data_IF_761414905807
#
_entry.id   IF_761414905807
#
_cell.length_a   1.000
_cell.length_b   1.000
_cell.length_c   1.000
_cell.angle_alpha   90.00
_cell.angle_beta   90.00
_cell.angle_gamma   90.00
#
_symmetry.space_group_name_H-M   'P 1'
#
loop_
_entity.id
_entity.type
_entity.pdbx_description
1 polymer ?
#
# COMPACT_ATOMS: atom_id res chain seq x y z
N UNK A 1 12.68 42.81 43.84
CA UNK A 1 13.05 42.42 42.49
C UNK A 1 11.53 43.22 41.72
N UNK A 2 11.98 44.39 40.72
CA UNK A 2 10.95 44.99 40.57
C UNK A 2 10.05 44.63 39.59
N UNK A 3 8.70 44.92 38.87
CA UNK A 3 8.16 43.84 37.96
C UNK A 3 8.67 44.14 36.50
N UNK A 4 9.00 45.17 36.22
CA UNK A 4 9.57 45.40 34.91
C UNK A 4 11.28 45.01 34.99
N UNK A 5 11.88 44.35 35.96
CA UNK A 5 13.10 43.67 35.80
C UNK A 5 12.21 41.63 35.40
N UNK A 6 11.58 41.32 36.26
CA UNK A 6 11.01 40.21 35.44
C UNK A 6 10.24 39.82 34.70
N UNK A 7 9.50 41.06 34.31
CA UNK A 7 9.09 40.70 32.29
C UNK A 7 10.10 40.93 31.62
N UNK A 8 11.41 41.41 31.35
CA UNK A 8 12.60 41.32 30.97
C UNK A 8 13.29 40.44 30.53
N UNK A 9 13.29 39.77 31.97
CA UNK A 9 13.96 38.36 31.75
C UNK A 9 13.20 37.43 31.81
N UNK A 10 11.73 37.81 31.53
CA UNK A 10 10.49 36.48 31.17
C UNK A 10 11.00 36.83 29.27
N UNK A 11 11.18 38.18 28.74
CA UNK A 11 10.26 38.71 27.30
C UNK A 11 12.57 37.80 26.54
N UNK A 12 13.51 37.69 27.72
CA UNK A 12 14.82 37.46 27.13
C UNK A 12 14.65 35.96 27.33
N UNK A 13 13.81 34.93 28.33
CA UNK A 13 13.62 33.52 28.07
C UNK A 13 13.04 32.90 26.90
N UNK A 14 12.08 33.96 26.65
CA UNK A 14 11.07 33.49 25.30
C UNK A 14 11.68 33.27 24.22
N UNK A 15 12.76 34.82 24.32
CA UNK A 15 13.60 35.23 23.25
C UNK A 15 14.72 33.88 22.86
N UNK A 16 15.10 33.72 23.80
CA UNK A 16 16.21 32.42 23.62
C UNK A 16 15.00 30.89 23.28
N UNK A 17 14.67 30.84 23.70
CA UNK A 17 13.19 30.04 23.78
C UNK A 17 13.36 29.59 22.15
N UNK A 18 12.68 30.54 21.98
CA UNK A 18 12.24 30.69 20.32
C UNK A 18 13.66 30.39 19.63
N UNK A 19 14.82 31.11 19.48
CA UNK A 19 15.92 30.74 18.66
C UNK A 19 16.43 29.64 18.93
N UNK A 20 16.55 28.69 20.06
CA UNK A 20 17.06 27.35 19.97
C UNK A 20 16.10 26.71 19.50
N UNK A 21 14.34 26.66 19.67
CA UNK A 21 13.79 25.97 19.11
C UNK A 21 13.68 26.02 17.45
N UNK A 22 13.98 26.82 17.58
CA UNK A 22 14.12 27.65 15.54
C UNK A 22 15.02 26.84 15.41
N UNK A 23 16.72 26.87 15.86
CA UNK A 23 17.58 26.38 15.08
C UNK A 23 16.92 23.80 15.12
N UNK A 24 16.64 24.24 16.35
CA UNK A 24 16.69 22.48 16.64
C UNK A 24 15.48 22.18 15.47
N UNK A 25 14.57 23.01 14.81
CA UNK A 25 13.64 22.60 13.85
C UNK A 25 14.80 22.63 12.22
N UNK A 26 15.10 23.92 12.31
CA UNK A 26 15.85 24.03 10.89
C UNK A 26 17.35 22.76 10.62
N UNK A 27 17.45 22.47 11.62
CA UNK A 27 18.98 21.49 12.17
C UNK A 27 17.53 20.03 11.71
N UNK A 28 16.70 19.76 12.25
CA UNK A 28 15.86 18.86 11.63
C UNK A 28 15.62 18.58 10.42
N UNK A 29 14.93 19.85 10.01
CA UNK A 29 14.54 20.02 8.69
C UNK A 29 15.66 19.91 7.20
N UNK A 30 17.20 20.16 7.60
CA UNK A 30 18.38 20.04 6.65
C UNK A 30 18.73 18.67 7.15
N UNK A 31 18.29 17.65 8.20
CA UNK A 31 18.72 16.55 8.30
C UNK A 31 17.52 15.22 7.06
N UNK A 32 16.55 15.84 6.77
CA UNK A 32 15.36 15.44 6.16
C UNK A 32 14.70 16.46 5.08
N UNK A 33 15.61 16.40 4.25
CA UNK A 33 15.18 17.55 3.05
C UNK A 33 14.37 16.57 1.88
N UNK A 34 13.99 15.61 1.69
CA UNK A 34 12.89 14.80 1.14
C UNK A 34 11.56 14.62 1.94
N UNK A 35 11.75 15.15 2.90
CA UNK A 35 10.18 14.71 3.73
C UNK A 35 9.99 16.42 3.95
N UNK A 36 8.36 16.31 3.61
CA UNK A 36 7.32 17.66 3.23
C UNK A 36 7.44 18.73 5.02
N UNK A 37 7.90 19.46 4.62
CA UNK A 37 8.02 20.62 6.13
C UNK A 37 7.15 20.36 7.03
N UNK A 38 5.60 19.81 6.88
CA UNK A 38 4.25 19.87 7.68
C UNK A 38 5.08 18.64 8.22
N UNK A 39 5.31 17.57 7.76
CA UNK A 39 5.73 15.79 8.53
C UNK A 39 6.97 16.34 8.87
N UNK A 40 8.16 17.46 8.46
CA UNK A 40 9.40 17.29 9.43
C UNK A 40 8.86 18.24 10.95
N UNK A 41 8.09 19.04 10.77
CA UNK A 41 7.30 19.78 11.76
C UNK A 41 7.06 18.85 13.07
N UNK A 42 5.83 18.39 12.50
CA UNK A 42 5.18 16.97 13.05
C UNK A 42 6.05 16.33 13.71
N UNK A 43 7.50 15.21 12.85
CA UNK A 43 7.99 14.67 13.56
C UNK A 43 9.23 14.85 14.49
N UNK A 44 9.76 16.33 14.14
CA UNK A 44 10.18 17.16 15.06
C UNK A 44 9.76 17.24 16.42
N UNK A 45 8.52 17.74 16.47
CA UNK A 45 7.40 18.28 17.60
C UNK A 45 7.58 16.68 18.38
N UNK A 46 6.48 15.82 17.97
CA UNK A 46 6.95 14.64 18.36
C UNK A 46 7.93 14.15 19.11
N UNK A 47 9.37 14.27 18.64
CA UNK A 47 10.79 13.76 18.91
C UNK A 47 11.59 14.72 20.08
N UNK A 48 10.36 15.90 20.39
CA UNK A 48 10.51 16.97 21.35
C UNK A 48 9.63 17.00 22.67
N UNK A 49 8.50 14.98 22.87
CA UNK A 49 7.47 15.22 23.88
C UNK A 49 6.54 15.65 23.43
N UNK A 50 5.91 16.30 22.17
CA UNK A 50 4.84 17.45 22.25
C UNK A 50 3.79 16.36 20.88
N UNK A 51 4.02 14.94 20.96
CA UNK A 51 3.35 13.88 20.32
C UNK A 51 1.37 14.54 20.56
N UNK A 52 0.83 14.12 21.81
CA UNK A 52 0.00 14.66 22.01
C UNK A 52 -0.41 15.82 21.54
N UNK A 53 0.22 16.96 21.37
CA UNK A 53 -0.36 18.22 20.54
C UNK A 53 -0.61 18.02 19.08
N UNK A 54 0.45 17.54 18.81
CA UNK A 54 0.66 17.21 17.41
C UNK A 54 -0.66 15.86 17.07
N UNK A 55 -1.01 15.18 17.95
CA UNK A 55 -1.96 14.12 17.03
C UNK A 55 -3.92 15.17 17.16
N UNK A 56 -3.73 15.59 18.10
CA UNK A 56 -4.75 16.53 18.84
C UNK A 56 -4.84 17.49 17.37
N UNK A 57 -3.69 18.31 16.88
CA UNK A 57 -4.00 19.05 15.67
C UNK A 57 -4.20 18.48 14.27
N UNK A 58 -3.60 16.92 14.10
CA UNK A 58 -3.95 16.25 13.13
C UNK A 58 -5.09 15.43 13.01
N UNK A 59 -5.98 15.41 14.62
CA UNK A 59 -7.31 15.05 14.70
C UNK A 59 -8.01 16.26 14.18
N UNK A 60 -7.86 17.37 14.54
CA UNK A 60 -8.98 18.38 14.30
C UNK A 60 -8.78 18.98 12.99
N UNK A 61 -7.64 18.37 11.59
CA UNK A 61 -7.29 18.77 10.64
C UNK A 61 -8.48 18.04 9.47
N UNK A 62 -8.42 16.68 10.29
CA UNK A 62 -8.96 15.25 9.41
C UNK A 62 -10.68 14.66 9.88
N UNK A 63 -11.13 16.02 10.58
CA UNK A 63 -12.22 15.50 10.72
C UNK A 63 -13.86 15.62 9.54
N UNK A 64 -13.08 16.09 8.43
CA UNK A 64 -14.31 16.44 7.65
C UNK A 64 -14.32 14.93 7.13
N UNK A 65 -15.57 14.32 6.89
CA UNK A 65 -15.88 12.90 5.29
C UNK A 65 -15.37 13.46 4.43
N UNK A 66 -15.28 12.81 3.40
CA UNK A 66 -14.99 13.25 1.89
C UNK A 66 -16.40 13.37 1.17
N UNK A 67 -16.20 14.23 0.31
CA UNK A 67 -17.41 14.58 -0.38
C UNK A 67 -18.03 13.52 -1.53
N UNK A 68 -19.38 13.75 -1.27
CA UNK A 68 -19.93 12.51 -2.08
C UNK A 68 -20.12 12.93 -3.67
N UNK A 69 -19.37 14.58 -3.71
CA UNK A 69 -19.51 14.51 -5.50
C UNK A 69 -18.71 13.46 -6.10
N UNK A 70 -18.96 13.43 -7.56
CA UNK A 70 -17.86 12.00 -8.09
C UNK A 70 -16.49 12.75 -8.23
N UNK A 71 -15.50 12.76 -8.64
CA UNK A 71 -14.26 12.75 -9.34
C UNK A 71 -14.14 12.95 -10.86
N UNK A 72 -14.19 13.43 -11.80
CA UNK A 72 -14.02 13.70 -13.02
C UNK A 72 -12.84 13.25 -13.80
N UNK A 73 -11.82 12.83 -12.90
CA UNK A 73 -10.57 12.42 -13.41
C UNK A 73 -10.02 11.42 -12.49
N UNK A 74 -9.45 10.55 -13.16
CA UNK A 74 -7.75 9.95 -12.39
C UNK A 74 -6.84 10.04 -13.14
N UNK A 75 -6.12 10.18 -12.17
CA UNK A 75 -4.16 10.40 -12.54
C UNK A 75 -3.69 9.33 -12.39
N UNK A 76 -3.29 8.83 -13.11
CA UNK A 76 -2.11 7.81 -13.20
C UNK A 76 -1.09 8.07 -13.85
N UNK A 77 0.13 8.03 -12.73
CA UNK A 77 1.47 8.49 -13.66
C UNK A 77 2.06 7.38 -14.50
N UNK A 78 1.87 6.97 -15.46
CA UNK A 78 2.40 5.70 -15.73
C UNK A 78 3.82 6.15 -16.60
N UNK A 79 4.25 5.02 -16.66
CA UNK A 79 6.28 5.00 -17.45
C UNK A 79 6.07 5.28 -18.86
N UNK A 80 4.71 5.10 -19.40
CA UNK A 80 4.58 4.48 -20.97
C UNK A 80 4.04 6.00 -21.41
N UNK A 81 4.79 6.97 -21.41
CA UNK A 81 4.25 7.69 -22.20
C UNK A 81 4.48 7.68 -23.53
N UNK A 82 5.54 6.56 -24.08
CA UNK A 82 6.04 6.62 -25.21
C UNK A 82 5.42 5.50 -26.18
N UNK A 83 4.07 4.56 -25.49
CA UNK A 83 3.34 3.68 -26.79
C UNK A 83 2.01 4.34 -26.53
N UNK A 84 1.93 5.29 -27.40
CA UNK A 84 0.62 5.35 -27.61
C UNK A 84 0.33 4.68 -29.07
N UNK A 85 -0.61 3.35 -29.34
CA UNK A 85 -1.26 3.08 -30.59
C UNK A 85 -1.44 4.55 -31.19
N UNK A 86 -0.46 4.88 -32.17
CA UNK A 86 -0.84 6.02 -33.18
C UNK A 86 -1.58 5.54 -34.35
N UNK A 87 -2.93 5.33 -33.60
CA UNK A 87 -4.39 5.37 -34.37
C UNK A 87 -4.60 6.30 -35.84
N UNK A 88 -3.33 5.90 -36.52
CA UNK A 88 -3.98 7.02 -38.04
C UNK A 88 -5.16 6.70 -38.58
N UNK A 89 -5.85 7.74 -38.07
CA UNK A 89 -7.45 7.59 -38.85
C UNK A 89 -6.70 7.95 -40.36
N UNK A 90 -6.46 6.66 -40.74
CA UNK A 90 -6.87 6.84 -42.87
C UNK A 90 -8.30 6.97 -43.08
N UNK A 91 -8.98 7.72 -42.59
CA UNK A 91 -10.12 8.42 -43.56
C UNK A 91 -10.47 7.63 -45.17
N UNK A 92 -11.12 6.20 -45.80
CA UNK A 92 -11.90 6.23 -46.60
C UNK A 92 -12.85 5.59 -46.23
N UNK A 93 -14.02 6.38 -47.20
CA UNK A 93 -15.35 6.27 -47.66
C UNK A 93 -15.94 4.84 -47.70
N UNK A 94 -17.30 4.85 -47.37
CA UNK A 94 -17.87 3.46 -47.62
C UNK A 94 -18.32 2.56 -48.98
N UNK A 95 -17.74 1.27 -48.92
CA UNK A 95 -19.01 0.43 -49.83
C UNK A 95 -19.33 -0.71 -49.31
N UNK A 96 -19.78 -0.97 -49.47
CA UNK A 96 -20.79 -2.31 -48.29
C UNK A 96 -20.15 -4.40 -49.18
N UNK A 97 -21.44 -4.42 -48.22
CA UNK A 97 -21.51 -6.08 -48.16
C UNK A 97 -21.16 -6.95 -47.21
N UNK A 98 -22.12 -7.68 -46.76
CA UNK A 98 -22.00 -8.11 -45.32
C UNK A 98 -21.14 -9.85 -45.98
N UNK A 99 -20.56 -9.98 -44.71
CA UNK A 99 -19.64 -11.91 -44.54
C UNK A 99 -20.34 -12.00 -42.76
N UNK A 100 -21.31 -12.80 -42.82
CA UNK A 100 -21.50 -13.16 -41.59
C UNK A 100 -20.35 -14.24 -40.98
N UNK A 101 -19.35 -14.00 -40.19
CA UNK A 101 -18.30 -15.11 -40.04
C UNK A 101 -18.76 -15.43 -38.33
N UNK A 102 -19.11 -16.16 -37.58
CA UNK A 102 -19.45 -16.60 -36.23
C UNK A 102 -18.55 -16.92 -35.62
N UNK A 103 -17.12 -16.12 -34.85
CA UNK A 103 -16.34 -16.46 -34.07
C UNK A 103 -17.14 -16.66 -32.82
N UNK A 104 -17.13 -17.86 -32.42
CA UNK A 104 -17.14 -18.52 -30.96
C UNK A 104 -15.92 -17.84 -30.06
N UNK A 105 -16.64 -16.44 -29.36
CA UNK A 105 -15.90 -16.01 -28.21
C UNK A 105 -16.09 -17.11 -27.04
N UNK A 106 -14.51 -17.26 -26.77
CA UNK A 106 -13.91 -17.89 -25.38
C UNK A 106 -14.52 -16.88 -24.44
N UNK A 107 -15.76 -17.09 -23.43
CA UNK A 107 -15.86 -16.26 -22.53
C UNK A 107 -14.79 -16.61 -21.20
N UNK A 108 -14.55 -16.30 -21.21
CA UNK A 108 -13.71 -16.48 -19.83
C UNK A 108 -14.50 -16.30 -18.66
N UNK A 109 -14.46 -17.02 -17.28
CA UNK A 109 -15.86 -16.76 -16.67
C UNK A 109 -15.23 -15.31 -15.83
N UNK A 110 -16.38 -15.01 -15.66
CA UNK A 110 -16.51 -13.71 -14.59
C UNK A 110 -16.64 -13.99 -13.51
N UNK A 111 -15.04 -13.65 -12.25
CA UNK A 111 -15.15 -13.73 -11.21
C UNK A 111 -16.14 -13.18 -10.61
N UNK A 112 -16.94 -13.74 -9.53
CA UNK A 112 -18.30 -13.56 -8.90
C UNK A 112 -17.73 -12.44 -8.14
N UNK A 113 -18.65 -11.13 -7.93
CA UNK A 113 -18.30 -10.32 -7.25
C UNK A 113 -18.85 -10.59 -6.08
N UNK A 114 -18.04 -10.10 -4.96
CA UNK A 114 -18.59 -10.72 -3.61
C UNK A 114 -19.53 -9.68 -3.46
N UNK A 115 -20.94 -9.85 -3.25
CA UNK A 115 -21.99 -8.68 -2.84
C UNK A 115 -21.84 -8.51 -1.51
N UNK A 116 -20.98 -7.06 -1.67
CA UNK A 116 -21.71 -6.19 -0.62
C UNK A 116 -22.52 -5.87 -0.20
N UNK A 117 -22.88 -6.41 1.15
CA UNK A 117 -24.23 -5.95 1.53
C UNK A 117 -24.89 -4.31 1.48
N UNK A 118 -25.67 -3.86 0.40
CA UNK A 118 -26.11 -2.68 -0.04
C UNK A 118 -25.44 -1.82 1.40
N UNK A 119 -24.06 -1.33 0.92
CA UNK A 119 -23.47 -0.47 2.12
C UNK A 119 -24.51 0.88 1.91
N UNK A 120 -25.12 1.23 3.37
CA UNK A 120 -26.27 2.45 3.41
C UNK A 120 -25.51 3.40 3.27
N UNK A 121 -25.52 4.46 2.49
CA UNK A 121 -25.12 5.87 2.55
C UNK A 121 -25.25 6.86 3.51
N UNK A 122 -25.80 6.30 4.69
CA UNK A 122 -25.82 7.21 6.03
C UNK A 122 -24.54 7.04 6.71
N UNK A 123 -24.32 8.23 6.96
CA UNK A 123 -23.03 9.04 8.13
C UNK A 123 -23.50 8.30 9.51
N UNK A 124 -21.94 7.59 9.91
CA UNK A 124 -22.19 7.01 10.82
C UNK A 124 -22.92 7.28 12.30
N UNK A 125 -24.23 7.13 12.33
CA UNK A 125 -24.95 7.68 13.46
C UNK A 125 -24.53 6.72 14.49
N UNK A 126 -23.89 6.74 15.98
CA UNK A 126 -23.69 6.04 16.91
C UNK A 126 -24.77 6.00 17.83
N UNK A 127 -24.91 4.39 17.15
CA UNK A 127 -25.93 3.61 17.88
C UNK A 127 -25.17 2.39 18.65
N UNK A 128 -25.13 2.33 20.01
CA UNK A 128 -24.28 1.26 20.79
C UNK A 128 -24.94 -0.09 20.19
N UNK A 129 -24.30 -1.25 20.34
CA UNK A 129 -24.74 -2.68 20.29
C UNK A 129 -25.86 -3.24 21.06
N UNK A 130 -27.21 -3.71 20.44
CA UNK A 130 -27.87 -4.44 21.49
C UNK A 130 -27.60 -5.71 20.40
N UNK A 131 -27.24 -6.94 21.53
CA UNK A 131 -27.04 -8.12 21.26
C UNK A 131 -28.32 -8.90 20.44
N UNK A 132 -27.86 -9.76 19.32
CA UNK A 132 -29.23 -10.30 18.82
C UNK A 132 -28.64 -11.65 18.49
N UNK A 133 -29.00 -12.75 19.59
CA UNK A 133 -29.04 -14.28 19.56
C UNK A 133 -29.13 -14.85 18.23
N UNK A 134 -28.31 -15.14 16.84
CA UNK A 134 -28.15 -15.94 16.01
C UNK A 134 -28.56 -17.31 16.18
N UNK A 135 -29.90 -18.01 15.90
CA UNK A 135 -29.77 -19.58 15.36
C UNK A 135 -29.01 -20.28 14.16
N UNK A 136 -28.33 -21.46 14.29
CA UNK A 136 -27.51 -21.57 13.32
C UNK A 136 -28.27 -23.41 12.62
N UNK A 137 -28.45 -22.74 11.28
CA UNK A 137 -29.00 -23.81 10.22
C UNK A 137 -27.90 -24.66 9.57
N UNK A 138 -27.24 -25.91 10.09
CA UNK A 138 -26.61 -26.72 9.57
C UNK A 138 -27.30 -26.91 7.81
N UNK A 139 -26.63 -26.81 6.71
CA UNK A 139 -27.45 -27.41 5.68
C UNK A 139 -25.59 -29.13 5.10
N UNK A 140 -26.28 -29.85 5.30
CA UNK A 140 -24.84 -30.69 4.69
C UNK A 140 -25.01 -30.81 3.09
N UNK A 141 -23.52 -30.52 2.12
CA UNK A 141 -24.13 -31.01 0.83
C UNK A 141 -22.70 -32.07 0.82
N UNK A 142 -23.13 -33.35 0.10
CA UNK A 142 -22.93 -34.47 -0.08
C UNK A 142 -21.97 -34.09 -1.36
N UNK A 143 -20.36 -34.22 -1.32
CA UNK A 143 -19.84 -34.24 -2.89
C UNK A 143 -19.64 -35.81 -3.46
N UNK A 144 -19.99 -35.77 -4.84
CA UNK A 144 -19.78 -36.56 -5.45
C UNK A 144 -18.54 -36.66 -6.17
N UNK A 145 -17.63 -37.91 -6.29
CA UNK A 145 -15.97 -38.06 -6.86
C UNK A 145 -16.85 -38.75 -8.27
N UNK A 146 -16.39 -38.24 -8.96
CA UNK A 146 -16.11 -38.80 -10.50
C UNK A 146 -14.11 -38.82 -10.70
N UNK A 147 -14.04 -40.22 -11.21
CA UNK A 147 -12.38 -40.48 -11.21
C UNK A 147 -12.16 -40.89 -12.86
N UNK A 148 -12.00 -39.77 -13.40
CA UNK A 148 -11.33 -40.22 -15.04
C UNK A 148 -9.89 -40.57 -14.80
N UNK A 149 -9.85 -41.83 -15.83
CA UNK A 149 -8.18 -42.48 -16.09
C UNK A 149 -8.32 -41.77 -17.45
N UNK A 150 -7.24 -41.11 -17.85
CA UNK A 150 -6.34 -40.61 -18.67
C UNK A 150 -5.06 -41.37 -18.77
N UNK A 151 -4.98 -42.21 -20.25
CA UNK A 151 -3.67 -42.80 -20.95
C UNK A 151 -3.12 -41.48 -21.18
N UNK A 152 -1.24 -41.89 -21.22
CA UNK A 152 -0.34 -40.67 -21.69
C UNK A 152 0.01 -40.99 -23.25
N UNK A 153 -0.67 -39.70 -23.95
CA UNK A 153 0.22 -39.88 -25.30
C UNK A 153 1.62 -39.18 -25.56
N UNK A 154 2.53 -39.22 -25.99
CA UNK A 154 3.60 -38.82 -25.85
C UNK A 154 4.04 -37.77 -27.18
N UNK A 155 4.75 -36.82 -26.43
CA UNK A 155 5.64 -35.79 -27.53
C UNK A 155 5.22 -34.78 -28.33
N UNK A 156 5.11 -33.30 -27.81
CA UNK A 156 5.38 -32.81 -28.64
C UNK A 156 5.81 -31.31 -27.74
N UNK A 157 6.91 -31.00 -27.30
CA UNK A 157 7.73 -30.32 -27.14
C UNK A 157 7.41 -28.56 -27.23
N UNK A 158 6.11 -28.20 -26.92
CA UNK A 158 5.88 -26.81 -27.35
C UNK A 158 6.40 -26.18 -25.82
N UNK A 159 7.52 -25.22 -26.42
CA UNK A 159 7.59 -24.56 -25.37
C UNK A 159 6.77 -23.35 -25.17
N UNK A 160 5.49 -23.75 -24.12
CA UNK A 160 4.57 -22.41 -23.90
C UNK A 160 5.50 -21.59 -23.02
N UNK A 161 5.52 -20.39 -23.81
CA UNK A 161 6.07 -19.26 -23.03
C UNK A 161 4.73 -18.89 -21.88
N UNK A 162 4.82 -19.44 -20.80
CA UNK A 162 3.93 -19.17 -19.79
C UNK A 162 4.14 -17.80 -19.42
N UNK A 163 3.05 -16.88 -20.60
CA UNK A 163 2.71 -15.60 -20.13
C UNK A 163 2.29 -15.46 -18.34
N UNK A 164 3.07 -14.87 -18.02
CA UNK A 164 1.94 -14.43 -16.42
C UNK A 164 1.64 -13.32 -16.54
N UNK A 165 -0.21 -14.03 -16.20
CA UNK A 165 -1.35 -13.35 -16.39
C UNK A 165 -1.46 -11.75 -15.76
N UNK A 166 -1.72 -10.54 -16.47
CA UNK A 166 -1.28 -9.65 -15.85
C UNK A 166 -3.15 -9.75 -14.19
N UNK A 167 -2.87 -8.93 -13.68
CA UNK A 167 -3.87 -8.71 -12.83
C UNK A 167 -5.19 -8.32 -13.85
N UNK A 168 -6.24 -9.05 -12.78
CA UNK A 168 -7.60 -8.70 -13.57
C UNK A 168 -7.90 -7.56 -13.60
N UNK A 169 -8.58 -6.59 -14.83
CA UNK A 169 -9.14 -5.80 -14.06
C UNK A 169 -10.43 -5.58 -13.50
N UNK A 170 -10.93 -4.26 -12.57
CA UNK A 170 -12.06 -4.22 -11.59
C UNK A 170 -12.76 -3.39 -12.18
N UNK A 171 -14.20 -4.03 -12.42
CA UNK A 171 -15.23 -3.30 -12.80
C UNK A 171 -14.91 -1.81 -12.15
N UNK A 172 -15.46 -0.59 -12.82
CA UNK A 172 -15.75 0.24 -12.23
C UNK A 172 -16.97 0.22 -11.09
N UNK A 173 -17.48 0.76 -9.40
CA UNK A 173 -18.54 0.77 -8.95
C UNK A 173 -19.34 1.59 -9.16
N UNK A 174 -19.15 2.89 -9.91
CA UNK A 174 -19.92 4.00 -10.05
C UNK A 174 -20.06 4.46 -11.64
N UNK A 175 -21.47 4.10 -12.12
CA UNK A 175 -21.81 4.91 -13.33
C UNK A 175 -22.03 6.03 -13.41
N UNK A 176 -21.74 7.01 -14.62
CA UNK A 176 -20.68 6.40 -15.36
C UNK A 176 -19.53 5.90 -15.38
N UNK A 177 -18.49 5.04 -15.38
CA UNK A 177 -16.99 4.85 -15.62
C UNK A 177 -16.20 6.09 -15.97
N UNK A 178 -15.27 6.44 -14.91
CA UNK A 178 -14.41 6.89 -16.10
C UNK A 178 -13.60 6.47 -16.75
N UNK A 179 -13.02 7.02 -17.70
CA UNK A 179 -11.79 6.34 -18.67
C UNK A 179 -10.49 5.66 -17.71
N UNK A 180 -10.41 4.11 -18.59
CA UNK A 180 -9.38 3.63 -17.40
C UNK A 180 -9.53 3.34 -16.53
N UNK A 181 -10.90 3.50 -15.68
CA UNK A 181 -11.24 3.66 -14.20
C UNK A 181 -11.00 1.72 -14.04
N UNK A 182 -10.25 1.14 -13.24
CA UNK A 182 -9.91 -0.12 -13.03
C UNK A 182 -9.42 -0.97 -13.40
N UNK A 183 -8.64 -0.28 -14.47
CA UNK A 183 -7.87 -1.03 -16.04
C UNK A 183 -6.47 -0.90 -14.58
N UNK A 184 -5.75 -2.24 -15.36
CA UNK A 184 -4.39 -2.55 -14.71
C UNK A 184 -3.40 -1.98 -16.25
N UNK A 185 -2.72 -0.55 -15.60
CA UNK A 185 -1.26 -0.19 -17.26
C UNK A 185 -0.14 -1.17 -16.28
N UNK A 186 0.67 -1.58 -17.12
CA UNK A 186 2.16 -1.97 -16.65
C UNK A 186 3.23 -0.40 -16.20
N UNK A 187 3.19 -0.33 -15.30
CA UNK A 187 4.61 0.97 -15.33
C UNK A 187 5.75 0.84 -14.83
N UNK A 188 6.44 -0.54 -14.49
CA UNK A 188 7.77 -1.22 -14.75
C UNK A 188 8.29 -2.19 -15.35
N UNK A 189 8.76 -2.10 -16.30
CA UNK A 189 9.75 -3.17 -17.30
C UNK A 189 10.90 -3.21 -17.15
N UNK A 190 10.88 -4.99 -16.80
CA UNK A 190 12.03 -5.45 -16.65
C UNK A 190 12.62 -6.42 -18.07
N UNK A 191 13.32 -6.30 -18.97
CA UNK A 191 13.71 -6.73 -20.28
C UNK A 191 12.54 -6.72 -20.65
N UNK A 192 11.37 -6.04 -20.81
CA UNK A 192 10.29 -6.23 -21.38
C UNK A 192 9.29 -6.27 -21.04
N UNK A 193 9.36 -7.40 -19.98
CA UNK A 193 8.43 -8.26 -19.03
C UNK A 193 7.76 -7.32 -18.05
N UNK A 194 6.36 -6.94 -17.93
CA UNK A 194 5.97 -5.98 -17.18
C UNK A 194 6.48 -6.32 -15.68
N UNK A 195 6.56 -5.67 -14.19
CA UNK A 195 6.85 -6.18 -13.58
C UNK A 195 5.92 -5.55 -12.26
N UNK A 196 5.56 -4.37 -12.47
CA UNK A 196 4.44 -3.43 -11.53
C UNK A 196 3.41 -2.88 -12.59
N UNK A 197 2.06 -3.31 -12.38
CA UNK A 197 1.24 -2.65 -12.66
C UNK A 197 0.41 -1.96 -11.89
N UNK A 198 -0.10 -0.56 -12.53
CA UNK A 198 -0.64 0.36 -11.72
C UNK A 198 -2.47 0.52 -12.18
N UNK A 199 -3.26 1.20 -11.21
CA UNK A 199 -4.49 1.07 -11.58
C UNK A 199 -4.93 2.08 -10.70
N UNK A 200 -6.28 2.47 -11.32
CA UNK A 200 -7.25 3.72 -10.36
C UNK A 200 -8.46 3.36 -10.29
N UNK A 201 -9.02 3.47 -8.99
CA UNK A 201 -10.74 3.52 -8.87
C UNK A 201 -11.30 4.03 -7.91
N UNK A 202 -12.72 4.69 -8.07
CA UNK A 202 -13.77 5.08 -7.10
C UNK A 202 -14.28 3.56 -6.54
N UNK A 203 -13.43 3.56 -5.43
CA UNK A 203 -13.80 1.89 -4.71
C UNK A 203 -15.18 1.90 -4.13
N UNK A 204 -16.06 3.72 -3.43
CA UNK A 204 -16.99 3.59 -2.42
C UNK A 204 -17.93 4.29 -3.49
N UNK A 205 -18.97 3.45 -3.72
CA UNK A 205 -20.06 4.10 -4.35
C UNK A 205 -21.18 5.20 -3.88
N UNK A 206 -20.81 5.72 -2.08
CA UNK A 206 -21.32 7.00 -1.99
C UNK A 206 -20.48 7.91 -1.69
N UNK A 207 -19.20 7.56 -2.20
CA UNK A 207 -18.09 8.38 -1.89
C UNK A 207 -17.38 9.17 -2.96
N UNK A 208 -18.01 9.36 -4.21
CA UNK A 208 -17.85 9.55 -5.55
C UNK A 208 -16.49 10.00 -5.08
N UNK A 209 -15.75 11.17 -4.89
CA UNK A 209 -14.61 11.60 -4.68
C UNK A 209 -13.60 11.40 -3.97
N UNK A 210 -13.98 9.40 -3.62
CA UNK A 210 -12.86 8.81 -3.34
C UNK A 210 -12.09 8.05 -4.22
N UNK A 211 -10.70 7.92 -4.40
CA UNK A 211 -9.82 7.44 -5.40
C UNK A 211 -8.80 6.88 -4.64
N UNK A 212 -8.86 5.42 -4.76
CA UNK A 212 -7.68 4.53 -4.34
C UNK A 212 -6.85 3.97 -5.86
N UNK A 213 -5.72 4.35 -5.47
CA UNK A 213 -4.48 4.36 -6.34
C UNK A 213 -3.86 3.09 -6.01
N UNK A 214 -3.50 2.23 -6.92
CA UNK A 214 -3.07 1.15 -6.50
C UNK A 214 -1.56 0.64 -7.35
N UNK A 215 -1.18 -0.26 -6.53
CA UNK A 215 -0.18 -1.24 -7.46
C UNK A 215 -0.13 -2.59 -7.08
N UNK A 216 0.36 -3.32 -8.08
CA UNK A 216 0.13 -4.87 -8.21
C UNK A 216 1.67 -5.16 -8.70
N UNK A 217 1.96 -6.45 -7.63
CA UNK A 217 3.04 -7.19 -8.55
C UNK A 217 3.20 -8.54 -8.15
N UNK A 218 3.66 -9.47 -9.04
CA UNK A 218 3.88 -10.83 -8.56
C UNK A 218 4.85 -11.14 -7.78
N UNK A 219 4.45 -11.68 -6.26
CA UNK A 219 5.82 -12.06 -5.47
C UNK A 219 6.73 -12.66 -5.97
N UNK A 220 6.27 -13.46 -6.90
CA UNK A 220 7.69 -14.49 -7.41
C UNK A 220 8.82 -14.35 -8.77
N UNK A 221 8.16 -13.29 -9.00
CA UNK A 221 8.93 -12.33 -10.27
C UNK A 221 9.57 -11.12 -9.81
N UNK A 222 9.79 -10.71 -7.86
CA UNK A 222 10.68 -9.51 -7.67
C UNK A 222 11.28 -10.36 -6.09
N UNK A 223 12.56 -9.61 -5.89
CA UNK A 223 13.08 -9.59 -4.80
C UNK A 223 12.80 -8.56 -4.15
N UNK A 224 11.90 -9.31 -2.94
CA UNK A 224 11.62 -8.16 -1.72
C UNK A 224 12.36 -8.54 -0.32
N UNK A 225 12.87 -6.68 -0.30
CA UNK A 225 13.69 -6.18 0.88
C UNK A 225 13.20 -4.97 1.81
N UNK A 226 13.09 -5.26 3.20
CA UNK A 226 12.76 -4.32 3.52
C UNK A 226 14.14 -3.87 4.35
N UNK A 227 13.81 -2.32 4.20
CA UNK A 227 14.98 -1.64 4.44
C UNK A 227 14.60 -0.49 6.12
N UNK A 228 16.04 0.06 6.62
CA UNK A 228 15.69 0.20 8.25
C UNK A 228 15.41 1.53 7.55
N UNK A 229 14.88 2.92 8.35
CA UNK A 229 14.81 3.95 8.68
C UNK A 229 15.65 4.56 9.22
N UNK A 230 16.15 6.28 9.59
CA UNK A 230 17.40 6.40 10.33
C UNK A 230 16.37 6.27 12.22
N UNK A 231 15.33 6.44 12.05
CA UNK A 231 14.02 6.43 13.46
C UNK A 231 13.38 5.32 13.47
N UNK A 232 12.42 4.40 12.18
CA UNK A 232 12.18 3.37 12.74
C UNK A 232 13.00 2.37 11.50
N UNK A 233 13.44 1.28 12.21
CA UNK A 233 13.26 0.73 13.48
C UNK A 233 14.80 1.76 14.55
N UNK A 234 15.10 1.96 13.24
CA UNK A 234 16.74 3.21 14.01
C UNK A 234 17.69 2.01 14.40
N UNK A 235 18.35 2.60 15.10
CA UNK A 235 19.55 1.61 15.60
C UNK A 235 20.77 2.00 14.15
N UNK A 236 21.72 1.05 14.56
CA UNK A 236 23.46 1.25 13.39
C UNK A 236 23.45 -0.22 13.11
N UNK A 237 24.24 -0.51 11.91
CA UNK A 237 24.71 -1.64 11.77
C UNK A 237 23.87 -2.43 10.47
N UNK A 238 22.80 -2.08 10.18
CA UNK A 238 21.88 -2.20 9.17
C UNK A 238 22.83 -2.33 7.73
N UNK A 239 22.53 -3.35 6.92
CA UNK A 239 22.66 -3.90 5.42
C UNK A 239 21.69 -2.76 4.45
N UNK A 240 20.27 -2.86 4.87
CA UNK A 240 19.33 -2.61 4.25
C UNK A 240 19.28 -0.93 5.46
N UNK A 241 19.92 0.00 4.66
CA UNK A 241 19.94 1.12 5.58
C UNK A 241 19.06 1.79 5.35
N UNK A 242 18.55 3.34 5.58
CA UNK A 242 17.60 4.21 5.12
C UNK A 242 17.33 4.70 4.30
N UNK A 243 18.34 4.31 2.84
CA UNK A 243 18.72 4.53 1.64
C UNK A 243 18.83 3.56 0.88
N UNK A 244 18.27 2.96 -0.46
CA UNK A 244 18.85 2.09 -1.03
C UNK A 244 19.91 2.83 -1.97
N UNK A 245 20.90 1.83 -2.10
CA UNK A 245 22.14 2.38 -2.83
C UNK A 245 23.42 1.31 -2.94
N UNK A 246 24.30 1.82 -4.01
CA UNK A 246 25.76 1.25 -4.19
C UNK A 246 24.75 0.01 -5.27
N UNK A 247 25.42 -1.66 -5.38
CA UNK A 247 25.11 -2.38 -5.72
C UNK A 247 23.80 -2.96 -6.50
N UNK A 248 22.68 -2.50 -5.35
CA UNK A 248 21.35 -3.02 -5.35
C UNK A 248 20.81 -1.61 -6.32
N UNK A 249 21.28 -0.74 -6.62
CA UNK A 249 20.42 0.45 -7.54
C UNK A 249 19.82 -0.04 -8.78
N UNK A 250 20.69 -1.11 -9.77
CA UNK A 250 20.58 -1.30 -10.97
C UNK A 250 19.59 -2.16 -11.00
N UNK A 251 19.17 -2.78 -9.76
CA UNK A 251 18.30 -3.78 -9.72
C UNK A 251 16.82 -3.75 -9.35
N UNK A 252 16.79 -1.95 -8.86
CA UNK A 252 15.62 -1.45 -8.28
C UNK A 252 14.34 -1.32 -9.07
N UNK A 253 13.33 -1.76 -8.77
CA UNK A 253 12.09 -1.67 -9.66
C UNK A 253 11.57 -0.80 -9.04
N UNK A 254 10.84 -1.29 -7.89
CA UNK A 254 10.02 -0.18 -6.67
C UNK A 254 10.49 -0.11 -5.54
N UNK A 255 9.32 0.97 -4.78
CA UNK A 255 9.60 0.39 -3.33
C UNK A 255 8.24 1.41 -2.71
N UNK A 256 8.21 1.16 -1.99
CA UNK A 256 6.72 1.46 -1.13
C UNK A 256 6.97 1.60 0.33
N UNK A 257 6.29 2.47 1.50
CA UNK A 257 6.17 2.64 2.58
C UNK A 257 6.26 1.34 3.79
N UNK A 258 7.06 1.54 4.61
CA UNK A 258 6.51 0.59 5.95
C UNK A 258 5.17 1.05 6.48
N UNK A 259 5.27 0.59 8.00
CA UNK A 259 4.21 0.74 8.64
C UNK A 259 4.59 1.60 10.02
N UNK A 260 3.79 1.82 11.14
CA UNK A 260 4.07 2.84 12.15
C UNK A 260 4.75 2.64 12.77
N UNK A 261 5.11 3.59 13.85
CA UNK A 261 6.60 4.15 14.50
C UNK A 261 6.27 2.84 15.65
N UNK A 262 6.90 2.48 16.20
CA UNK A 262 6.96 1.94 17.67
C UNK A 262 6.15 2.62 18.76
N UNK A 263 6.29 3.86 18.74
CA UNK A 263 5.45 4.95 20.11
C UNK A 263 4.03 4.42 19.23
N UNK A 264 3.11 3.95 18.71
CA UNK A 264 2.09 3.70 18.27
C UNK A 264 1.81 2.12 18.25
N UNK A 265 2.35 2.00 18.84
CA UNK A 265 1.97 0.03 19.39
C UNK A 265 1.80 -0.69 18.02
N UNK A 266 2.92 -0.69 16.79
CA UNK A 266 2.51 -1.43 15.54
C UNK A 266 3.02 -3.02 16.64
N UNK A 267 2.91 -4.10 15.82
CA UNK A 267 3.51 -5.42 16.36
C UNK A 267 4.46 -5.31 15.50
N UNK A 268 5.23 -7.11 15.68
CA UNK A 268 6.73 -7.16 15.82
C UNK A 268 7.21 -7.31 14.91
N UNK A 269 8.64 -7.06 14.92
CA UNK A 269 9.90 -6.16 13.92
C UNK A 269 10.56 -7.45 13.88
N UNK A 270 11.29 -7.85 12.32
CA UNK A 270 12.36 -8.86 12.32
C UNK A 270 13.18 -8.01 10.96
N UNK A 271 14.10 -8.05 10.87
CA UNK A 271 15.25 -7.62 9.75
C UNK A 271 16.58 -8.37 9.70
N UNK A 272 16.60 -8.72 8.73
CA UNK A 272 18.05 -9.07 8.41
C UNK A 272 18.39 -10.28 9.29
N UNK A 273 17.19 -11.27 9.71
CA UNK A 273 17.11 -12.05 10.87
C UNK A 273 17.34 -11.98 12.03
N UNK A 274 17.02 -10.48 12.42
CA UNK A 274 17.67 -9.87 13.32
C UNK A 274 15.83 -9.43 14.67
N UNK A 275 15.70 -10.24 15.62
CA UNK A 275 14.39 -9.71 16.14
C UNK A 275 14.45 -8.47 16.93
N UNK A 276 13.98 -7.15 16.18
CA UNK A 276 13.83 -5.55 16.86
C UNK A 276 12.86 -5.44 17.63
N UNK A 277 11.54 -6.45 17.23
CA UNK A 277 10.42 -6.45 18.40
C UNK A 277 9.73 -7.56 18.04
N UNK A 278 8.86 -7.97 19.30
CA UNK A 278 8.83 -9.68 18.92
C UNK A 278 7.25 -9.43 18.06
N UNK A 279 7.23 -10.69 17.54
CA UNK A 279 6.13 -10.75 16.59
C UNK A 279 4.54 -11.04 17.31
N UNK A 280 3.77 -10.47 17.16
CA UNK A 280 2.51 -10.97 18.10
C UNK A 280 1.01 -11.78 17.50
N UNK A 281 0.98 -12.70 17.88
CA UNK A 281 -0.28 -13.56 17.28
C UNK A 281 -1.39 -13.13 17.10
N UNK A 282 -2.05 -13.40 15.71
CA UNK A 282 -3.28 -12.76 15.25
C UNK A 282 -3.05 -10.92 14.48
N UNK A 283 -1.68 -10.71 13.97
CA UNK A 283 -1.22 -9.69 13.41
C UNK A 283 -1.53 -9.72 12.58
N UNK A 284 -2.16 -8.70 11.21
CA UNK A 284 -1.41 -9.20 10.16
C UNK A 284 0.36 -8.88 9.61
N UNK A 285 0.76 -9.57 8.98
CA UNK A 285 2.28 -9.44 8.77
C UNK A 285 2.63 -10.00 7.51
N UNK A 286 3.79 -8.59 7.18
CA UNK A 286 4.63 -9.11 5.60
C UNK A 286 5.79 -9.56 6.16
N UNK A 287 5.92 -10.54 5.49
CA UNK A 287 7.14 -11.68 5.26
C UNK A 287 7.60 -11.91 4.34
N UNK A 288 9.21 -11.60 4.70
CA UNK A 288 9.72 -11.57 3.29
C UNK A 288 10.86 -13.27 4.00
N UNK A 289 11.37 -14.26 3.31
CA UNK A 289 12.34 -15.25 2.91
C UNK A 289 13.99 -14.65 2.21
N UNK A 290 14.38 -15.80 2.83
CA UNK A 290 15.90 -15.26 2.56
C UNK A 290 15.92 -15.12 1.24
N UNK A 291 15.31 -16.21 0.03
CA UNK A 291 15.62 -15.74 -1.56
C UNK A 291 14.59 -14.31 -2.16
N UNK A 292 14.53 -13.61 -1.58
CA UNK A 292 13.50 -12.22 -1.17
C UNK A 292 12.05 -12.70 -1.98
N UNK A 293 11.48 -13.55 -1.71
CA UNK A 293 10.21 -14.15 -1.97
C UNK A 293 9.25 -13.89 -0.87
N UNK A 294 7.95 -12.81 -1.39
CA UNK A 294 7.31 -12.38 -0.20
C UNK A 294 5.72 -13.09 -0.13
N UNK A 295 5.13 -12.78 1.14
CA UNK A 295 3.67 -13.48 1.62
C UNK A 295 3.34 -12.40 2.27
N UNK A 296 1.57 -11.74 2.58
CA UNK A 296 1.54 -11.03 3.59
C UNK A 296 0.09 -12.22 4.27
N UNK A 297 -0.17 -12.73 5.50
CA UNK A 297 -0.59 -13.58 5.80
C UNK A 297 -0.40 -13.22 8.38
N UNK A 298 -1.51 -13.52 8.44
CA UNK A 298 -1.70 -14.20 9.35
C UNK A 298 -0.84 -14.56 10.72
N UNK A 299 -0.06 -13.71 11.35
CA UNK A 299 0.99 -14.48 12.48
C UNK A 299 0.16 -15.40 13.37
N UNK A 300 0.66 -16.87 13.76
CA UNK A 300 0.31 -17.84 14.84
C UNK A 300 -1.20 -18.55 13.48
N UNK A 301 -1.81 -18.06 12.55
CA UNK A 301 -2.47 -18.39 11.58
C UNK A 301 -2.13 -18.58 10.11
N UNK A 302 -1.53 -18.18 9.38
CA UNK A 302 -1.23 -18.33 8.01
C UNK A 302 0.11 -18.50 8.03
N UNK A 303 0.96 -17.89 9.16
CA UNK A 303 2.46 -17.55 9.28
C UNK A 303 2.97 -18.33 10.74
N UNK A 304 3.92 -18.67 10.56
CA UNK A 304 4.77 -19.14 12.02
C UNK A 304 6.17 -18.79 11.72
N UNK A 305 6.91 -18.67 13.18
CA UNK A 305 8.13 -18.76 12.73
C UNK A 305 9.08 -20.50 12.69
N UNK A 306 9.23 -20.42 11.42
CA UNK A 306 9.57 -21.96 10.69
C UNK A 306 11.27 -21.21 10.76
N UNK A 307 12.05 -20.31 10.81
CA UNK A 307 12.92 -19.95 10.97
C UNK A 307 13.56 -19.60 9.67
N UNK A 308 12.74 -19.93 8.70
CA UNK A 308 12.77 -19.34 7.44
C UNK A 308 13.02 -18.15 6.76
N UNK A 309 12.42 -17.06 7.43
CA UNK A 309 12.35 -15.54 7.82
C UNK A 309 13.42 -14.45 7.60
N UNK A 310 13.40 -13.80 6.88
CA UNK A 310 14.88 -12.60 6.93
C UNK A 310 14.34 -11.49 7.51
N UNK A 311 12.52 -11.05 6.62
CA UNK A 311 12.63 -10.18 7.60
C UNK A 311 11.07 -10.29 7.98
N UNK A 312 10.10 -9.76 8.85
CA UNK A 312 9.27 -9.52 9.53
C UNK A 312 8.67 -8.42 9.64
N UNK A 313 7.20 -7.79 9.11
CA UNK A 313 7.05 -6.56 9.58
C UNK A 313 5.60 -6.25 10.12
N UNK A 314 5.16 -6.47 11.33
CA UNK A 314 3.49 -6.41 11.42
C UNK A 314 3.62 -4.90 11.50
N UNK A 315 2.41 -4.77 11.00
CA UNK A 315 1.30 -3.25 11.53
C UNK A 315 0.70 -3.11 12.64
N UNK A 316 -0.99 -3.07 12.30
CA UNK A 316 -1.85 -3.95 13.24
C UNK A 316 -2.39 -4.63 13.27
N UNK A 317 -3.52 -5.84 13.44
CA UNK A 317 -4.31 -6.54 13.57
C UNK A 317 -4.87 -6.73 11.93
N UNK A 318 -5.16 -7.70 11.35
CA UNK A 318 -5.60 -7.25 9.75
C UNK A 318 -6.95 -6.71 9.30
N UNK A 319 -6.97 -6.05 8.36
CA UNK A 319 -8.23 -5.08 8.29
C UNK A 319 -8.96 -6.05 7.40
N UNK A 320 -8.45 -7.15 6.51
CA UNK A 320 -9.08 -7.91 5.76
C UNK A 320 -8.30 -9.62 6.40
N UNK A 321 -9.66 -10.57 6.40
CA UNK A 321 -9.03 -12.25 6.77
C UNK A 321 -9.97 -12.98 5.52
N UNK A 322 -9.52 -13.92 4.59
CA UNK A 322 -10.61 -14.35 3.93
C UNK A 322 -11.55 -14.10 3.14
N UNK A 323 -10.95 -12.38 2.46
CA UNK A 323 -11.36 -11.85 1.77
C UNK A 323 -12.88 -11.07 2.68
N UNK A 324 -12.71 -11.15 3.72
CA UNK A 324 -13.95 -10.63 4.71
C UNK A 324 -13.14 -9.22 5.38
N UNK A 325 -13.73 -7.85 5.46
CA UNK A 325 -13.41 -7.16 6.46
C UNK A 325 -13.59 -7.58 8.32
N UNK A 326 -12.80 -7.42 8.65
CA UNK A 326 -12.41 -7.88 9.85
C UNK A 326 -11.89 -6.92 11.19
N UNK A 327 -11.25 -5.40 10.64
CA UNK A 327 -11.25 -4.44 11.49
C UNK A 327 -12.12 -4.13 12.92
N UNK A 328 -13.51 -4.78 12.86
CA UNK A 328 -14.10 -4.14 13.71
C UNK A 328 -14.29 -5.49 14.87
N UNK A 329 -13.16 -6.86 14.60
CA UNK A 329 -13.02 -7.08 15.37
C UNK A 329 -11.96 -7.08 16.30
N UNK A 330 -11.70 -5.66 16.18
CA UNK A 330 -10.54 -5.18 17.31
C UNK A 330 -10.95 -4.07 17.71
N UNK A 331 -12.19 -3.81 18.46
CA UNK A 331 -12.50 -2.25 19.02
C UNK A 331 -11.41 -1.46 19.79
N UNK A 332 -10.43 -2.15 20.39
CA UNK A 332 -9.63 -1.82 20.99
C UNK A 332 -8.55 -1.15 20.46
N UNK A 333 -8.62 -1.61 18.88
CA UNK A 333 -6.97 -0.74 18.44
C UNK A 333 -7.28 0.60 17.79
N UNK A 334 -6.16 1.58 18.03
CA UNK A 334 -5.83 3.07 17.37
C UNK A 334 -5.65 2.57 15.98
N UNK A 335 -6.74 2.78 15.26
CA UNK A 335 -6.11 2.60 13.70
C UNK A 335 -5.60 3.62 13.26
N UNK A 336 -5.09 4.43 13.98
CA UNK A 336 -4.43 6.17 13.68
C UNK A 336 -5.27 7.34 13.47
N UNK A 337 -6.38 6.69 14.39
CA UNK A 337 -7.76 7.41 14.44
C UNK A 337 -7.83 8.12 16.13
N UNK A 338 -8.40 8.62 16.37
CA UNK A 338 -8.90 8.98 17.88
C UNK A 338 -9.73 8.35 18.31
N UNK A 339 -9.82 8.57 19.37
CA UNK A 339 -11.34 7.47 20.08
C UNK A 339 -12.12 7.22 19.87
N UNK A 340 -12.44 8.21 18.91
CA UNK A 340 -14.23 8.63 17.98
C UNK A 340 -13.81 7.27 17.05
N UNK A 341 -13.29 7.21 16.12
CA UNK A 341 -13.06 6.85 14.77
C UNK A 341 -13.55 7.06 13.99
N UNK A 342 -13.28 8.51 13.67
CA UNK A 342 -13.81 9.53 12.96
C UNK A 342 -12.64 10.63 12.01
N UNK A 343 -11.13 10.23 12.33
CA UNK A 343 -10.33 10.54 11.42
C UNK A 343 -10.66 10.42 9.89
N UNK A 344 -10.67 11.04 9.14
CA UNK A 344 -10.58 11.03 7.49
C UNK A 344 -9.33 11.33 7.15
N UNK A 345 -8.52 10.54 6.27
CA UNK A 345 -7.00 10.36 6.47
C UNK A 345 -6.85 9.78 5.06
N UNK A 346 -5.48 10.62 4.55
CA UNK A 346 -4.80 9.46 3.13
C UNK A 346 -4.10 8.19 4.12
N UNK A 347 -4.83 7.35 3.80
CA UNK A 347 -3.86 5.83 3.80
C UNK A 347 -3.73 5.04 3.35
N UNK A 348 -2.54 4.26 3.87
CA UNK A 348 -2.26 3.31 2.76
C UNK A 348 -2.41 1.92 2.97
N UNK A 349 -2.32 0.91 2.62
CA UNK A 349 -2.49 -0.48 2.75
C UNK A 349 -1.65 -1.47 2.17
N UNK A 350 -0.96 -3.02 2.59
CA UNK A 350 -1.08 -4.13 1.83
C UNK A 350 -1.85 -4.78 1.42
N UNK A 351 -2.09 -5.45 0.66
CA UNK A 351 -2.69 -7.03 0.73
C UNK A 351 -1.93 -8.50 0.00
N UNK A 352 -2.14 -9.09 0.43
CA UNK A 352 -2.08 -10.06 -0.69
C UNK A 352 -3.95 -10.84 -1.11
N UNK A 353 -3.84 -10.55 -2.79
CA UNK A 353 -5.26 -10.53 -3.42
C UNK A 353 -5.21 -12.13 -3.45
N UNK A 354 -6.84 -12.33 -3.41
CA UNK A 354 -6.85 -14.06 -4.00
C UNK A 354 -6.66 -14.68 -5.50
N UNK A 355 -5.94 -13.56 -6.32
CA UNK A 355 -5.27 -14.11 -7.41
C UNK A 355 -3.39 -14.31 -7.43
N UNK A 356 -3.09 -14.39 -6.20
CA UNK A 356 -2.10 -14.07 -5.45
C UNK A 356 -0.93 -13.23 -5.70
N UNK A 357 -1.73 -12.09 -6.25
CA UNK A 357 -0.82 -10.66 -6.51
C UNK A 357 -0.55 -9.92 -5.50
N UNK A 358 0.77 -9.42 -5.31
CA UNK A 358 0.80 -8.27 -3.21
C UNK A 358 0.44 -7.01 -4.24
N UNK A 359 -0.81 -6.56 -3.36
CA UNK A 359 -1.24 -5.28 -4.05
C UNK A 359 -0.97 -4.09 -2.69
N UNK A 360 -0.37 -3.29 -3.12
CA UNK A 360 -0.44 -1.89 -2.43
C UNK A 360 -1.75 -0.93 -2.55
N UNK A 361 -1.92 0.05 -1.48
CA UNK A 361 -3.22 0.44 -1.66
C UNK A 361 -3.18 1.90 -1.55
N UNK A 362 -3.48 3.11 -1.76
CA UNK A 362 -3.31 4.18 -1.25
C UNK A 362 -4.66 4.98 -1.15
N UNK A 363 -5.16 5.38 -0.47
CA UNK A 363 -6.61 5.94 -0.74
C UNK A 363 -7.07 7.20 0.47
N UNK A 364 -7.55 8.31 -0.61
CA UNK A 364 -7.54 9.42 0.30
C UNK A 364 -8.72 9.66 1.08
N UNK A 365 -9.11 10.73 1.87
CA UNK A 365 -9.87 11.13 3.29
C UNK A 365 -10.84 9.77 3.02
N UNK A 366 -9.69 8.86 4.48
CA UNK A 366 -11.35 7.86 4.45
C UNK A 366 -10.55 7.63 5.83
N UNK A 367 -11.51 6.89 6.15
CA UNK A 367 -11.58 6.10 8.11
C UNK A 367 -11.05 4.56 7.61
N UNK A 368 -10.57 3.81 8.99
CA UNK A 368 -10.63 2.49 8.78
C UNK A 368 -12.04 1.54 8.21
N UNK A 369 -12.51 2.04 8.48
CA UNK A 369 -13.77 1.17 7.90
C UNK A 369 -13.77 1.16 6.52
N UNK A 370 -13.76 2.70 5.72
CA UNK A 370 -13.69 2.65 4.03
C UNK A 370 -12.22 1.60 3.47
N UNK A 371 -11.18 2.00 4.34
CA UNK A 371 -10.00 1.27 4.19
C UNK A 371 -10.49 -0.08 3.61
N UNK A 372 -10.77 -0.81 5.04
CA UNK A 372 -11.40 -2.14 4.60
C UNK A 372 -12.28 -2.48 3.98
N UNK A 373 -13.23 -1.93 3.55
CA UNK A 373 -14.24 -1.69 2.43
C UNK A 373 -13.58 -1.92 1.20
N UNK A 374 -12.87 -1.02 1.32
CA UNK A 374 -12.23 -0.63 -0.13
C UNK A 374 -10.85 -1.69 -0.62
N UNK A 375 -10.42 -2.68 0.29
CA UNK A 375 -9.01 -4.07 0.33
C UNK A 375 -10.34 -5.38 -0.07
N UNK A 376 -11.74 -5.29 0.47
CA UNK A 376 -12.34 -6.10 0.05
C UNK A 376 -12.76 -6.24 -1.14
N UNK A 377 -13.45 -4.88 -1.78
CA UNK A 377 -13.55 -4.84 -3.26
C UNK A 377 -12.69 -4.68 -4.37
N UNK A 378 -11.83 -4.68 -3.86
CA UNK A 378 -10.04 -4.96 -4.71
C UNK A 378 -9.54 -5.90 -4.76
N UNK A 379 -10.90 -7.27 -4.15
CA UNK A 379 -9.89 -8.42 -4.06
C UNK A 379 -8.81 -9.00 -3.19
N UNK A 380 -8.93 -8.21 -1.74
CA UNK A 380 -7.90 -8.50 -0.76
C UNK A 380 -8.23 -9.93 -0.30
N UNK A 381 -7.66 -10.81 0.31
CA UNK A 381 -7.48 -12.39 0.41
C UNK A 381 -6.78 -11.83 2.21
N UNK A 382 -6.05 -11.36 2.30
CA UNK A 382 -5.42 -11.12 3.82
C UNK A 382 -4.86 -9.12 3.34
N UNK A 383 -5.35 -7.98 4.24
CA UNK A 383 -5.02 -7.04 3.85
C UNK A 383 -4.49 -6.57 5.60
N UNK A 384 -3.40 -5.62 5.58
CA UNK A 384 -2.90 -4.99 6.64
C UNK A 384 -2.73 -3.41 6.47
N UNK A 385 -2.90 -2.55 7.25
CA UNK A 385 -2.65 -1.02 7.09
C UNK A 385 -1.03 -0.72 7.13
N UNK A 386 -0.59 0.69 6.22
CA UNK A 386 0.42 0.63 6.37
C UNK A 386 0.34 2.34 6.70
N UNK A 387 1.85 2.68 6.66
CA UNK A 387 1.66 4.15 7.08
C UNK A 387 0.67 5.39 6.80
N UNK A 388 0.04 5.89 7.23
CA UNK A 388 -0.56 7.23 7.22
C UNK A 388 -0.25 7.99 6.86
N UNK A 389 -1.33 9.68 7.05
CA UNK A 389 -1.13 10.84 6.97
C UNK A 389 -0.10 11.50 5.74
N UNK A 390 -0.59 12.64 5.50
CA UNK A 390 0.53 12.92 4.37
C UNK A 390 1.07 12.89 3.21
N UNK A 391 2.23 12.95 3.36
CA UNK A 391 3.13 12.11 2.04
C UNK A 391 3.34 10.51 2.41
N UNK A 392 3.12 10.09 3.69
CA UNK A 392 3.47 8.79 4.12
C UNK A 392 3.33 7.70 3.58
N UNK A 393 1.84 7.68 2.75
CA UNK A 393 1.29 6.62 1.63
C UNK A 393 2.46 6.92 0.56
N UNK A 394 3.36 5.91 0.43
CA UNK A 394 4.02 6.48 -1.01
C UNK A 394 4.22 4.56 -1.87
N UNK A 395 4.52 5.02 -2.85
CA UNK A 395 4.85 4.07 -3.93
C UNK A 395 5.74 4.89 -4.99
N UNK A 396 6.92 4.12 -5.12
CA UNK A 396 7.26 5.13 -7.07
C UNK A 396 7.89 3.89 -7.55
N UNK A 397 8.10 4.02 -9.04
CA UNK A 397 8.73 2.85 -9.18
C UNK A 397 9.68 3.51 -9.90
N UNK A 398 10.85 3.16 -10.77
CA UNK A 398 12.40 3.32 -10.81
C UNK A 398 12.40 3.18 -12.15
N UNK A 399 13.19 4.29 -12.76
CA UNK A 399 13.56 4.72 -14.51
C UNK A 399 14.91 4.15 -14.70
N UNK A 400 15.16 3.58 -15.72
CA UNK A 400 16.62 3.91 -16.27
C UNK A 400 17.39 2.53 -15.56
N UNK A 401 16.24 1.20 -15.50
CA UNK A 401 16.15 0.21 -15.13
C UNK A 401 18.05 -0.51 -15.48
N UNK A 402 19.04 -0.71 -14.55
CA UNK A 402 20.13 -1.72 -15.19
C UNK A 402 21.20 -0.27 -14.96
N UNK A 403 20.89 1.03 -14.92
CA UNK A 403 21.73 1.89 -14.38
C UNK A 403 22.38 2.32 -13.59
N UNK A 404 23.39 3.17 -12.62
CA UNK A 404 23.63 3.12 -11.04
C UNK A 404 22.77 4.50 -10.74
N UNK A 405 22.42 5.55 -11.94
CA UNK A 405 21.34 6.51 -11.56
C UNK A 405 20.25 6.65 -11.44
N UNK A 406 19.16 6.09 -10.81
CA UNK A 406 18.02 6.11 -10.51
C UNK A 406 17.03 7.10 -10.41
N UNK A 407 15.97 7.14 -11.13
CA UNK A 407 14.81 8.35 -10.67
C UNK A 407 13.57 7.57 -10.52
N UNK A 408 13.02 8.03 -9.36
CA UNK A 408 11.31 7.98 -8.95
C UNK A 408 10.42 8.24 -9.84
N UNK A 409 9.61 7.55 -9.88
CA UNK A 409 8.25 7.93 -10.19
C UNK A 409 7.29 7.19 -9.50
N UNK A 410 6.59 8.61 -9.10
CA UNK A 410 5.42 8.74 -7.92
C UNK A 410 4.02 7.84 -8.49
N UNK A 411 3.16 6.60 -7.89
CA UNK A 411 2.16 6.55 -8.70
C UNK A 411 0.84 7.63 -8.27
N UNK A 412 1.26 8.39 -7.33
CA UNK A 412 -0.53 9.54 -7.51
C UNK A 412 0.58 10.39 -6.73
N UNK A 413 -0.43 11.60 -6.96
CA UNK A 413 0.81 13.23 -6.63
C UNK A 413 0.60 13.16 -5.24
N UNK A 414 -0.48 12.70 -4.80
CA UNK A 414 -0.78 13.11 -3.35
C UNK A 414 0.91 12.75 -2.15
N UNK A 415 1.49 11.43 -3.05
CA UNK A 415 2.94 10.95 -2.54
C UNK A 415 3.79 12.18 -2.53
N UNK A 416 5.19 12.33 -1.70
CA UNK A 416 5.81 12.83 -0.98
C UNK A 416 6.98 12.62 -2.74
N UNK A 417 8.32 13.22 -2.63
CA UNK A 417 9.30 13.29 -3.32
C UNK A 417 9.69 12.07 -3.89
N UNK A 418 9.72 11.26 -5.22
CA UNK A 418 9.74 10.34 -5.48
C UNK A 418 10.49 9.84 -5.18
N UNK A 419 11.93 10.32 -4.95
CA UNK A 419 13.60 9.75 -4.75
C UNK A 419 13.93 9.86 -3.50
N UNK A 420 12.64 9.51 -2.31
CA UNK A 420 12.80 9.61 -0.74
C UNK A 420 13.54 8.53 -0.40
N UNK A 421 13.23 6.96 -1.54
CA UNK A 421 13.69 6.50 -0.77
C UNK A 421 15.31 5.93 -1.37
N UNK A 422 16.16 6.98 -1.89
CA UNK A 422 17.22 6.84 -3.10
C UNK A 422 18.18 8.09 -2.07
N UNK A 423 17.51 8.86 -0.92
CA UNK A 423 17.94 9.39 -0.51
C UNK A 423 18.75 9.57 0.94
N UNK A 424 17.57 9.47 1.85
CA UNK A 424 17.29 9.03 3.10
C UNK A 424 16.14 9.15 3.56
N UNK A 425 15.42 7.74 4.20
CA UNK A 425 13.97 7.83 5.07
C UNK A 425 14.27 7.96 6.48
N UNK A 426 13.29 8.62 6.88
CA UNK A 426 12.93 8.20 8.76
C UNK A 426 12.69 6.82 8.81
N UNK A 427 11.62 6.42 8.07
CA UNK A 427 11.07 5.02 8.29
C UNK A 427 11.33 3.82 7.37
N UNK A 428 10.85 3.03 8.11
CA UNK A 428 11.10 1.63 7.44
C UNK A 428 10.27 1.47 5.93
N UNK A 429 10.95 1.34 4.52
CA UNK A 429 10.62 0.89 4.14
C UNK A 429 10.20 -0.38 2.80
N UNK A 430 9.77 -1.32 2.19
CA UNK A 430 9.76 -2.36 1.24
C UNK A 430 10.43 -1.44 -0.63
N UNK A 431 11.40 -2.63 -0.59
CA UNK A 431 11.82 -2.54 -2.04
C UNK A 431 11.76 -3.61 -3.06
N UNK A 432 11.71 -3.48 -3.73
CA UNK A 432 11.18 -4.32 -5.16
C UNK A 432 12.56 -4.28 -6.02
N UNK A 433 13.49 -5.64 -6.63
CA UNK A 433 14.17 -5.59 -7.40
C UNK A 433 13.97 -7.17 -8.41
N UNK A 434 14.70 -6.84 -9.33
CA UNK A 434 14.53 -7.98 -10.45
C UNK A 434 15.51 -8.88 -9.87
N UNK A 435 15.66 -10.50 -9.97
CA UNK A 435 16.29 -11.02 -9.32
C UNK A 435 17.35 -11.47 -10.14
N UNK A 436 17.08 -11.37 -11.01
CA UNK A 436 18.12 -11.87 -12.12
C UNK A 436 19.20 -11.30 -11.78
N UNK A 437 19.48 -9.94 -11.87
CA UNK A 437 20.58 -8.63 -11.69
C UNK A 437 21.02 -8.20 -10.60
N UNK A 438 20.13 -8.80 -9.49
CA UNK A 438 20.26 -8.04 -8.16
C UNK A 438 21.64 -8.92 -7.53
N UNK A 439 22.96 -8.20 -7.41
CA UNK A 439 24.07 -9.10 -7.20
C UNK A 439 23.95 -9.58 -5.85
N UNK A 440 24.12 -11.06 -5.05
CA UNK A 440 24.16 -11.45 -4.10
C UNK A 440 24.90 -11.16 -3.11
N UNK A 441 23.92 -10.47 -1.66
CA UNK A 441 24.23 -9.81 -0.82
C UNK A 441 24.24 -8.43 -0.81
N UNK A 442 23.83 -7.99 -2.34
CA UNK A 442 23.68 -6.93 -1.98
C UNK A 442 22.19 -5.87 -1.30
N UNK A 443 21.49 -6.88 -1.25
CA UNK A 443 20.65 -6.55 0.22
C UNK A 443 20.21 -7.56 1.25
N UNK A 444 19.59 -7.44 2.27
CA UNK A 444 19.23 -8.74 3.34
C UNK A 444 18.24 -8.74 3.33
#
# INVERSE_FOLDING_TARGET
MTRRKIFRYLLLAVLIFGIVTGFSLTRYVLAHPNDPLQQNVASWARNKGMGVVVDKLETWLHNDPPAAAPTDTLALLTDDSTIAPQITTTSLAPLGEETTTTHLGKTTPAVERPVIATQSCSTPTTTSPTSATSTSTTTTSSTTTTTSTVVPDMTSTTTTTTLVPRPADIAPFISPGIKAEGEWAATARVRKKPMVYISSIRPLWCFGSVVATMAAYNPSLVHTALFNGTEMPGGKGWKNTSKIKGKALPSLIASFNGGFRFEHEPGGYVTEGKIVQRMRKGFATFGIRADGSSTIGIWGKDMSDDGSWKSLRQNLPPLVNDAKSVYANYPSINWGEDYTNKIYNYRSAACLRTDGYIMFVAVGKVNIKMLADTLVVLGCKVGMELDINGTWPFFATYSDFGKSERKGRIIDTRMGDPDRHLTNSTKDFFALFDPQTLPNGAVK
#
